data_IF_950455325689
#
_entry.id   IF_950455325689
#
_cell.length_a   1.000
_cell.length_b   1.000
_cell.length_c   1.000
_cell.angle_alpha   90.00
_cell.angle_beta   90.00
_cell.angle_gamma   90.00
#
_symmetry.space_group_name_H-M   'P 1'
#
loop_
_entity.id
_entity.type
_entity.pdbx_description
1 polymer ?
#
# COMPACT_ATOMS: atom_id res chain seq x y z
N UNK A 1 -28.41 -18.54 -29.10
CA UNK A 1 -28.85 -19.05 -27.47
C UNK A 1 -27.44 -19.23 -27.10
N UNK A 2 -26.60 -18.79 -27.22
CA UNK A 2 -25.19 -19.02 -26.44
C UNK A 2 -25.56 -18.11 -24.81
N UNK A 3 -25.83 -16.79 -24.88
CA UNK A 3 -26.02 -16.28 -23.82
C UNK A 3 -26.70 -16.77 -22.26
N UNK A 4 -27.62 -17.72 -22.02
CA UNK A 4 -28.50 -17.99 -21.19
C UNK A 4 -27.37 -19.06 -20.19
N UNK A 5 -26.40 -19.75 -20.83
CA UNK A 5 -25.46 -20.74 -20.55
C UNK A 5 -24.56 -20.50 -19.70
N UNK A 6 -23.69 -19.23 -20.05
CA UNK A 6 -22.94 -18.38 -19.27
C UNK A 6 -23.84 -17.81 -18.16
N UNK A 7 -24.83 -16.95 -18.22
CA UNK A 7 -25.61 -16.61 -17.10
C UNK A 7 -25.72 -17.34 -16.19
N UNK A 8 -26.39 -18.73 -16.26
CA UNK A 8 -26.56 -19.70 -15.13
C UNK A 8 -25.20 -20.55 -14.93
N UNK A 9 -24.36 -20.23 -15.14
CA UNK A 9 -22.64 -20.57 -14.83
C UNK A 9 -22.54 -19.73 -13.46
N UNK A 10 -22.33 -18.33 -13.96
CA UNK A 10 -21.89 -17.21 -13.46
C UNK A 10 -22.80 -17.23 -11.67
N UNK A 11 -24.23 -17.31 -12.13
CA UNK A 11 -24.98 -17.87 -11.24
C UNK A 11 -24.84 -18.66 -9.87
N UNK A 12 -24.42 -19.47 -10.42
CA UNK A 12 -24.27 -20.75 -9.65
C UNK A 12 -22.85 -20.50 -8.96
N UNK A 13 -21.67 -20.15 -9.36
CA UNK A 13 -20.35 -19.81 -8.70
C UNK A 13 -20.93 -18.27 -7.03
N UNK A 14 -21.22 -17.69 -7.99
CA UNK A 14 -21.64 -16.78 -6.81
C UNK A 14 -22.34 -17.37 -6.09
N UNK A 15 -23.70 -18.16 -6.04
CA UNK A 15 -24.45 -18.85 -4.54
C UNK A 15 -23.47 -19.89 -3.91
N UNK A 16 -22.05 -20.06 -4.52
CA UNK A 16 -21.46 -20.92 -3.75
C UNK A 16 -20.27 -20.07 -2.50
N UNK A 17 -20.40 -18.99 -2.86
CA UNK A 17 -19.80 -17.79 -2.18
C UNK A 17 -20.60 -17.30 -0.93
N UNK A 18 -21.48 -17.51 -1.00
CA UNK A 18 -22.69 -16.98 -0.13
C UNK A 18 -23.04 -17.28 1.37
N UNK A 19 -22.14 -18.17 1.87
CA UNK A 19 -22.38 -18.41 3.52
C UNK A 19 -21.75 -18.64 4.27
N UNK A 20 -20.82 -17.23 4.08
CA UNK A 20 -19.85 -16.94 5.02
C UNK A 20 -19.76 -15.51 5.55
N UNK A 21 -20.66 -14.74 5.59
CA UNK A 21 -20.99 -12.94 5.55
C UNK A 21 -22.19 -13.30 6.86
N UNK A 22 -22.46 -12.79 7.95
CA UNK A 22 -23.40 -12.09 9.25
C UNK A 22 -23.92 -10.98 8.67
N UNK A 23 -23.10 -10.18 7.22
CA UNK A 23 -24.16 -8.91 6.88
C UNK A 23 -24.12 -9.37 5.67
N UNK A 24 -24.79 -8.32 4.87
CA UNK A 24 -25.77 -8.13 3.39
C UNK A 24 -24.22 -8.22 2.62
N UNK A 25 -24.63 -8.45 1.02
CA UNK A 25 -23.45 -8.63 -0.03
C UNK A 25 -24.26 -8.19 -1.04
N UNK A 26 -23.20 -6.76 -1.75
CA UNK A 26 -23.68 -6.09 -2.70
C UNK A 26 -22.96 -6.49 -4.06
N UNK A 27 -23.37 -6.48 -4.98
CA UNK A 27 -23.13 -6.87 -6.13
C UNK A 27 -22.76 -6.02 -7.04
N UNK A 28 -21.69 -5.51 -7.47
CA UNK A 28 -20.99 -4.52 -8.52
C UNK A 28 -20.96 -4.82 -9.99
N UNK A 29 -21.52 -4.81 -10.92
CA UNK A 29 -20.52 -5.09 -12.14
C UNK A 29 -21.36 -4.23 -13.43
N UNK A 30 -20.10 -2.94 -13.71
CA UNK A 30 -20.74 -2.12 -14.69
C UNK A 30 -20.70 -2.56 -15.88
N UNK A 31 -20.16 -4.07 -16.60
CA UNK A 31 -20.50 -4.48 -17.78
C UNK A 31 -21.67 -5.46 -18.10
N UNK A 32 -22.55 -5.56 -16.76
CA UNK A 32 -23.49 -6.35 -17.02
C UNK A 32 -24.74 -5.86 -17.49
N UNK A 33 -25.20 -6.58 -18.20
CA UNK A 33 -26.48 -5.34 -19.07
C UNK A 33 -27.64 -5.25 -18.09
N UNK A 34 -28.04 -4.32 -18.16
CA UNK A 34 -29.32 -3.65 -17.23
C UNK A 34 -28.36 -3.86 -15.81
N UNK A 35 -27.23 -3.21 -15.52
CA UNK A 35 -26.73 -2.66 -14.54
C UNK A 35 -26.97 -1.30 -14.06
N UNK A 36 -27.44 -1.04 -13.22
CA UNK A 36 -28.09 0.44 -12.93
C UNK A 36 -28.21 0.85 -11.11
N UNK A 37 -27.47 1.66 -10.72
CA UNK A 37 -27.52 2.07 -8.90
C UNK A 37 -28.69 2.08 -8.82
N UNK A 38 -29.69 1.88 -9.65
CA UNK A 38 -31.12 2.05 -9.09
C UNK A 38 -31.54 0.46 -8.39
N UNK A 39 -30.91 -0.61 -9.06
CA UNK A 39 -30.64 -1.95 -8.44
C UNK A 39 -30.60 -2.05 -6.98
N UNK A 40 -31.13 -3.42 -6.41
CA UNK A 40 -31.03 -3.28 -5.16
C UNK A 40 -29.46 -4.04 -5.18
N UNK A 41 -28.81 -4.40 -5.63
CA UNK A 41 -27.33 -5.10 -6.10
C UNK A 41 -27.28 -6.04 -5.14
N UNK A 42 -28.34 -7.25 -4.70
CA UNK A 42 -28.73 -7.81 -3.56
C UNK A 42 -28.11 -9.31 -4.39
N UNK A 43 -27.99 -9.24 -6.02
CA UNK A 43 -27.57 -10.46 -6.52
C UNK A 43 -26.80 -10.13 -7.59
N UNK A 44 -26.35 -11.11 -8.01
CA UNK A 44 -25.43 -10.82 -9.54
C UNK A 44 -25.86 -10.66 -10.57
N UNK A 45 -27.30 -11.21 -10.74
CA UNK A 45 -28.08 -10.29 -11.81
C UNK A 45 -29.02 -9.64 -11.80
N UNK A 46 -29.24 -8.36 -10.82
CA UNK A 46 -28.87 -7.08 -10.62
C UNK A 46 -28.02 -6.18 -9.86
N UNK A 47 -26.88 -6.19 -10.42
CA UNK A 47 -25.96 -5.69 -9.51
C UNK A 47 -26.32 -3.88 -9.43
N UNK A 48 -25.57 -3.20 -9.07
CA UNK A 48 -24.99 -1.91 -8.86
C UNK A 48 -24.16 -1.71 -10.04
N UNK A 49 -23.88 -0.63 -10.82
CA UNK A 49 -23.38 -0.41 -11.64
C UNK A 49 -22.09 0.48 -10.85
N UNK A 50 -22.03 0.64 -9.79
CA UNK A 50 -20.85 1.74 -9.66
C UNK A 50 -20.55 1.47 -7.98
N UNK A 51 -19.45 1.47 -7.89
CA UNK A 51 -19.00 1.37 -6.06
C UNK A 51 -19.39 1.77 -5.43
N UNK A 52 -19.49 3.27 -5.77
CA UNK A 52 -20.17 4.47 -5.21
C UNK A 52 -21.51 4.19 -4.69
N UNK A 53 -22.19 3.66 -6.11
CA UNK A 53 -23.70 3.69 -5.68
C UNK A 53 -24.03 2.21 -4.69
N UNK A 54 -23.33 0.91 -4.45
CA UNK A 54 -23.53 -0.01 -3.44
C UNK A 54 -22.97 0.64 -2.27
N UNK A 55 -22.20 1.61 -2.23
CA UNK A 55 -21.80 1.99 -0.70
C UNK A 55 -22.77 2.73 -0.37
N UNK A 56 -23.65 3.38 -1.12
CA UNK A 56 -24.84 4.36 -0.95
C UNK A 56 -25.66 3.86 -0.51
N UNK A 57 -25.80 2.43 -1.10
CA UNK A 57 -27.36 1.97 -0.26
C UNK A 57 -26.77 -0.15 0.75
N UNK A 58 -25.39 0.30 0.77
CA UNK A 58 -24.81 -0.41 1.77
C UNK A 58 -25.08 -0.03 3.29
N UNK A 59 -24.73 -1.00 4.20
CA UNK A 59 -24.61 -0.80 5.92
C UNK A 59 -23.01 -0.89 6.51
N UNK A 60 -22.95 -0.75 7.51
CA UNK A 60 -21.98 -1.51 8.31
C UNK A 60 -21.70 -3.02 8.48
N UNK A 61 -20.31 -3.66 8.21
CA UNK A 61 -20.03 -4.71 8.50
C UNK A 61 -20.99 -5.53 6.77
N UNK A 62 -21.47 -4.46 5.96
CA UNK A 62 -21.72 -5.32 4.64
C UNK A 62 -20.13 -5.59 3.75
N UNK A 63 -20.58 -6.55 2.64
CA UNK A 63 -19.73 -6.58 1.73
C UNK A 63 -19.98 -6.37 0.75
N UNK A 64 -18.93 -5.48 -0.23
CA UNK A 64 -19.15 -4.99 -1.54
C UNK A 64 -18.14 -6.26 -2.34
N UNK A 65 -18.99 -6.43 -3.56
CA UNK A 65 -18.08 -7.57 -4.45
C UNK A 65 -18.18 -7.04 -6.04
N UNK A 66 -17.23 -6.49 -6.08
CA UNK A 66 -16.76 -5.96 -7.61
C UNK A 66 -16.24 -7.19 -8.52
N UNK A 67 -17.33 -7.07 -9.77
CA UNK A 67 -16.83 -7.63 -10.87
C UNK A 67 -15.04 -6.82 -11.74
N UNK A 68 -14.87 -7.60 -12.43
CA UNK A 68 -13.85 -7.40 -13.16
C UNK A 68 -14.19 -6.05 -14.13
N UNK A 69 -13.11 -5.61 -14.57
CA UNK A 69 -13.59 -3.72 -14.98
C UNK A 69 -12.79 -2.65 -14.70
N UNK A 70 -12.89 -1.60 -15.71
CA UNK A 70 -11.94 -0.39 -15.07
C UNK A 70 -13.33 1.17 -14.28
N UNK A 71 -13.16 0.86 -13.24
CA UNK A 71 -13.55 2.02 -12.51
C UNK A 71 -13.03 3.11 -12.28
N UNK A 72 -13.53 4.06 -12.77
CA UNK A 72 -13.09 5.64 -13.09
C UNK A 72 -13.62 6.53 -11.84
N UNK A 73 -13.87 5.65 -10.67
CA UNK A 73 -15.10 6.89 -9.86
C UNK A 73 -14.08 7.21 -8.53
N UNK A 74 -14.15 8.29 -7.95
CA UNK A 74 -13.61 8.26 -6.88
C UNK A 74 -14.14 8.05 -6.12
N UNK A 75 -14.08 6.82 -5.00
CA UNK A 75 -14.81 5.84 -4.09
C UNK A 75 -14.27 7.03 -2.76
N UNK A 76 -15.45 7.37 -2.05
CA UNK A 76 -15.03 7.60 -0.59
C UNK A 76 -16.03 6.72 0.53
N UNK A 77 -15.72 6.25 1.74
CA UNK A 77 -16.26 4.97 2.52
C UNK A 77 -16.44 6.49 3.42
N UNK A 78 -17.44 7.24 3.66
CA UNK A 78 -17.99 8.36 4.73
C UNK A 78 -17.82 7.23 6.04
N UNK A 79 -17.15 8.03 7.02
CA UNK A 79 -18.25 7.59 8.55
C UNK A 79 -19.49 7.29 8.82
N UNK A 80 -19.46 6.13 9.31
CA UNK A 80 -20.68 4.95 9.89
C UNK A 80 -21.20 3.81 9.10
N UNK A 81 -19.77 3.89 8.01
CA UNK A 81 -19.54 2.38 7.12
C UNK A 81 -19.00 1.41 7.92
N UNK A 82 -18.28 0.86 9.19
CA UNK A 82 -17.53 0.50 10.47
C UNK A 82 -17.69 -1.08 9.49
N UNK A 83 -16.44 -1.45 9.42
CA UNK A 83 -16.37 -3.45 8.95
C UNK A 83 -16.96 -3.33 7.85
N UNK A 84 -16.97 -2.34 6.62
CA UNK A 84 -16.96 -2.30 5.14
C UNK A 84 -16.32 -3.29 4.70
N UNK A 85 -16.72 -4.20 4.08
CA UNK A 85 -15.31 -4.88 3.19
C UNK A 85 -15.59 -5.04 1.56
N UNK A 86 -14.76 -4.68 0.69
CA UNK A 86 -14.34 -4.03 -0.81
C UNK A 86 -13.71 -5.30 -1.06
N UNK A 87 -14.20 -6.03 -1.77
CA UNK A 87 -13.46 -7.52 -2.24
C UNK A 87 -13.68 -7.27 -3.77
N UNK A 88 -12.65 -6.87 -4.48
CA UNK A 88 -12.49 -7.27 -5.79
C UNK A 88 -12.47 -8.48 -6.38
N UNK A 89 -12.28 -8.76 -7.92
CA UNK A 89 -12.27 -10.53 -8.70
C UNK A 89 -10.82 -10.44 -8.07
N UNK A 90 -9.63 -9.90 -8.83
CA UNK A 90 -8.55 -10.02 -9.11
C UNK A 90 -7.14 -9.21 -8.61
N UNK A 91 -6.56 -8.65 -8.55
CA UNK A 91 -5.44 -7.95 -8.91
C UNK A 91 -4.38 -7.92 -9.70
N UNK A 92 -4.40 -9.30 -10.39
CA UNK A 92 -3.26 -9.54 -11.46
C UNK A 92 -4.07 -10.11 -12.78
N UNK A 93 -3.79 -9.69 -13.72
CA UNK A 93 -4.54 -10.29 -15.24
C UNK A 93 -5.16 -9.97 -16.06
N UNK A 94 -5.71 -10.53 -16.86
CA UNK A 94 -6.87 -9.58 -17.79
C UNK A 94 -8.23 -9.46 -17.39
N UNK A 95 -8.68 -10.18 -16.21
CA UNK A 95 -9.86 -10.18 -15.58
C UNK A 95 -9.61 -9.31 -14.14
N UNK A 96 -8.99 -8.49 -14.07
CA UNK A 96 -9.21 -7.58 -12.99
C UNK A 96 -10.02 -6.73 -12.32
N UNK A 97 -10.26 -6.13 -11.43
CA UNK A 97 -11.01 -5.01 -10.82
C UNK A 97 -9.51 -4.14 -10.73
N UNK A 98 -10.08 -2.91 -11.36
CA UNK A 98 -9.18 -1.98 -10.98
C UNK A 98 -10.04 -0.40 -10.75
N UNK A 99 -9.87 0.01 -10.14
CA UNK A 99 -9.88 1.89 -9.81
C UNK A 99 -9.12 2.69 -10.64
N UNK A 100 -9.49 3.39 -11.51
CA UNK A 100 -8.30 4.36 -11.74
C UNK A 100 -8.96 5.42 -12.05
N UNK A 101 -9.69 6.50 -11.54
CA UNK A 101 -10.28 7.85 -11.48
C UNK A 101 -9.05 8.72 -12.72
N UNK A 102 -9.75 9.27 -13.33
CA UNK A 102 -8.58 10.42 -14.08
C UNK A 102 -7.86 11.78 -12.95
N UNK A 103 -8.27 12.18 -12.23
CA UNK A 103 -7.93 12.64 -11.40
C UNK A 103 -8.47 12.43 -9.74
N UNK A 104 -7.78 13.63 -8.47
CA UNK A 104 -8.04 12.86 -7.19
C UNK A 104 -7.97 11.58 -6.88
N UNK A 105 -8.22 11.02 -5.38
CA UNK A 105 -7.78 9.85 -4.58
C UNK A 105 -8.89 9.04 -5.17
N UNK A 106 -8.43 7.67 -5.67
CA UNK A 106 -9.04 6.71 -6.10
C UNK A 106 -10.05 5.96 -4.99
N UNK A 107 -9.51 5.74 -3.47
CA UNK A 107 -10.43 5.68 -2.85
C UNK A 107 -9.51 6.07 -1.36
N UNK A 108 -10.88 7.09 -0.75
CA UNK A 108 -10.47 7.49 0.31
C UNK A 108 -11.50 6.98 1.48
N UNK A 109 -11.04 6.56 2.56
CA UNK A 109 -11.78 5.66 4.18
C UNK A 109 -12.23 6.71 5.23
N UNK A 110 -12.85 7.37 5.93
CA UNK A 110 -13.19 7.94 6.43
C UNK A 110 -14.06 6.87 7.69
N UNK A 111 -13.82 5.82 7.51
CA UNK A 111 -14.76 5.03 9.05
C UNK A 111 -13.98 3.64 9.26
N UNK A 112 -13.76 3.01 10.61
CA UNK A 112 -13.30 2.07 10.83
C UNK A 112 -13.88 0.70 10.91
N UNK A 113 -12.52 -0.28 10.68
CA UNK A 113 -12.70 -1.25 10.68
C UNK A 113 -12.90 -1.62 8.92
N UNK A 114 -12.87 -0.74 7.71
CA UNK A 114 -12.65 -1.63 6.19
C UNK A 114 -11.66 -1.93 6.11
N UNK A 115 -12.10 -3.44 5.16
CA UNK A 115 -11.17 -4.31 4.72
C UNK A 115 -11.26 -3.90 3.05
N UNK A 116 -10.24 -3.81 2.22
CA UNK A 116 -10.21 -3.64 1.25
C UNK A 116 -8.68 -4.64 0.17
N UNK A 117 -10.06 -5.42 -0.41
CA UNK A 117 -8.65 -6.98 -1.10
C UNK A 117 -9.02 -6.63 -2.73
N UNK A 118 -8.08 -7.80 -3.12
CA UNK A 118 -7.98 -8.53 -4.48
C UNK A 118 -8.47 -7.27 -5.40
N UNK A 119 -7.29 -6.81 -5.87
CA UNK A 119 -7.93 -5.61 -6.68
C UNK A 119 -6.50 -4.58 -7.05
N UNK A 120 -6.34 -3.96 -8.54
CA UNK A 120 -5.72 -2.70 -9.18
C UNK A 120 -6.35 -1.36 -8.48
N UNK A 121 -5.30 -0.69 -7.90
CA UNK A 121 -5.72 1.35 -7.75
C UNK A 121 -4.44 1.75 -8.31
N UNK A 122 -4.59 2.53 -9.37
CA UNK A 122 -3.67 3.04 -9.90
C UNK A 122 -3.93 4.86 -9.49
N UNK A 123 -3.33 5.41 -8.92
CA UNK A 123 -3.20 6.92 -8.59
C UNK A 123 -3.78 7.57 -9.63
N UNK A 124 -4.47 8.23 -9.77
CA UNK A 124 -5.42 9.78 -10.51
C UNK A 124 -3.92 10.60 -10.63
N UNK A 125 -4.07 11.55 -11.97
CA UNK A 125 -3.37 12.59 -11.85
C UNK A 125 -3.62 13.65 -10.41
N UNK A 126 -2.34 14.44 -10.38
CA UNK A 126 -2.38 15.43 -9.07
C UNK A 126 -3.21 16.26 -9.95
N UNK A 127 -4.10 16.96 -9.48
CA UNK A 127 -5.10 18.16 -9.45
C UNK A 127 -4.18 19.50 -9.47
N UNK A 128 -4.30 20.56 -10.56
CA UNK A 128 -3.97 21.64 -10.09
C UNK A 128 -3.65 22.22 -8.52
N UNK A 129 -2.82 22.33 -8.01
CA UNK A 129 -3.29 23.00 -6.60
C UNK A 129 -3.16 22.12 -5.14
N UNK A 130 -3.04 20.62 -5.66
CA UNK A 130 -2.89 19.54 -4.73
C UNK A 130 -1.71 19.49 -4.77
N UNK A 131 -0.77 19.36 -3.19
CA UNK A 131 0.10 18.58 -2.88
C UNK A 131 0.75 17.50 -3.21
N UNK A 132 -0.30 16.22 -2.86
CA UNK A 132 -0.21 15.42 -2.88
C UNK A 132 -1.32 14.03 -3.37
N UNK A 133 -1.21 13.38 -4.38
CA UNK A 133 -2.17 12.40 -4.66
C UNK A 133 -1.97 10.73 -4.53
N UNK A 134 -2.88 10.80 -3.77
CA UNK A 134 -2.77 9.37 -2.88
C UNK A 134 -3.83 8.03 -3.82
N UNK A 135 -3.22 6.83 -3.87
CA UNK A 135 -3.88 6.07 -4.80
C UNK A 135 -5.53 5.53 -3.86
N UNK A 136 -4.66 5.80 -1.89
CA UNK A 136 -5.44 4.75 -1.68
C UNK A 136 -5.16 6.06 -0.01
N UNK A 137 -6.22 6.61 0.65
CA UNK A 137 -6.24 7.45 1.54
C UNK A 137 -6.97 7.13 2.86
N UNK A 138 -6.67 7.01 4.45
CA UNK A 138 -7.13 5.88 5.54
C UNK A 138 -7.03 7.06 6.17
N UNK A 139 -7.99 7.16 7.27
CA UNK A 139 -8.63 7.56 8.53
C UNK A 139 -9.27 6.64 9.07
N UNK A 140 -9.09 6.56 10.83
CA UNK A 140 -9.06 5.82 11.56
C UNK A 140 -8.94 4.25 12.18
N UNK A 141 -9.26 3.22 12.28
CA UNK A 141 -8.79 2.54 13.40
C UNK A 141 -8.82 1.24 12.39
N UNK A 142 -8.31 0.34 12.87
CA UNK A 142 -8.01 -1.28 11.95
C UNK A 142 -8.47 -1.66 11.11
N UNK A 143 -8.10 -0.74 10.38
CA UNK A 143 -7.82 -1.09 8.90
C UNK A 143 -7.37 -2.41 8.09
N UNK A 144 -7.59 -3.14 7.16
CA UNK A 144 -7.20 -4.45 6.80
C UNK A 144 -7.05 -3.87 5.10
N UNK A 145 -5.97 -3.83 4.86
CA UNK A 145 -5.27 -3.47 3.19
C UNK A 145 -4.41 -4.65 2.56
N UNK A 146 -5.00 -5.55 1.57
CA UNK A 146 -4.21 -6.52 1.56
C UNK A 146 -4.43 -6.70 0.31
N UNK A 147 -3.77 -7.47 -0.62
CA UNK A 147 -3.54 -8.60 -1.81
C UNK A 147 -3.75 -7.50 -3.03
N UNK A 148 -3.48 -5.94 -2.76
CA UNK A 148 -3.65 -5.31 -3.53
C UNK A 148 -2.53 -5.14 -5.09
N UNK A 149 -3.08 -4.45 -5.65
CA UNK A 149 -1.83 -3.57 -6.81
C UNK A 149 -2.08 -2.36 -6.98
N UNK A 150 -0.88 -1.74 -6.44
CA UNK A 150 -1.05 -0.10 -5.86
C UNK A 150 -0.02 0.29 -7.48
N UNK A 151 -0.25 1.32 -8.27
CA UNK A 151 0.32 1.23 -9.32
C UNK A 151 0.27 3.42 -9.12
N UNK A 152 1.24 4.05 -9.02
CA UNK A 152 2.06 5.55 -9.36
C UNK A 152 1.53 5.61 -10.66
N UNK A 153 0.66 6.77 -10.81
CA UNK A 153 0.87 7.50 -12.55
C UNK A 153 0.61 8.92 -12.30
N UNK A 154 1.61 9.57 -11.48
CA UNK A 154 2.12 10.84 -11.57
C UNK A 154 3.11 10.97 -10.68
N UNK A 155 3.89 12.39 -11.42
CA UNK A 155 5.45 12.78 -9.85
C UNK A 155 4.52 13.31 -8.79
N UNK A 156 4.86 13.43 -8.08
CA UNK A 156 3.95 13.15 -6.10
C UNK A 156 2.93 12.84 -6.29
N UNK A 157 2.73 11.38 -6.69
CA UNK A 157 1.77 10.69 -5.93
C UNK A 157 2.27 9.08 -5.02
N UNK A 158 1.46 9.53 -4.44
CA UNK A 158 1.22 8.37 -3.31
C UNK A 158 0.98 6.82 -2.97
N UNK A 159 1.83 6.15 -2.95
CA UNK A 159 0.66 4.68 -2.87
C UNK A 159 -0.43 4.93 -1.98
N UNK A 160 -0.11 4.23 -0.33
CA UNK A 160 -0.75 4.04 0.72
C UNK A 160 -0.71 5.51 1.55
N UNK A 161 -1.81 6.03 2.35
CA UNK A 161 -1.48 7.10 3.23
C UNK A 161 -2.06 6.92 4.30
N UNK A 162 -1.63 6.59 5.54
CA UNK A 162 -2.63 6.43 6.48
C UNK A 162 -2.49 7.59 7.59
N UNK A 163 -3.66 8.56 7.71
CA UNK A 163 -3.48 9.95 8.25
C UNK A 163 -4.41 9.52 9.50
N UNK A 164 -3.63 9.27 10.79
CA UNK A 164 -4.67 9.07 11.88
C UNK A 164 -5.36 7.92 12.04
N UNK A 165 -4.67 6.51 11.23
CA UNK A 165 -4.77 5.25 10.90
C UNK A 165 -4.55 4.42 12.15
N UNK A 166 -4.71 4.23 12.86
CA UNK A 166 -4.06 3.49 13.87
C UNK A 166 -4.60 1.88 13.85
N UNK A 167 -3.35 1.35 14.13
CA UNK A 167 -3.75 -0.33 13.83
C UNK A 167 -3.84 -1.04 12.69
N UNK A 168 -3.39 0.01 11.13
CA UNK A 168 -4.20 -0.31 9.92
C UNK A 168 -2.79 -1.30 10.11
N UNK A 169 -3.55 -2.80 9.18
CA UNK A 169 -2.60 -3.76 8.64
C UNK A 169 -3.22 -3.65 7.38
N UNK A 170 -1.84 -3.41 6.68
CA UNK A 170 -1.34 -3.25 5.34
C UNK A 170 -0.03 -4.55 4.61
N UNK A 171 -0.37 -5.36 4.09
CA UNK A 171 0.05 -6.66 3.66
C UNK A 171 0.06 -7.35 2.35
N UNK A 172 0.97 -8.30 1.82
CA UNK A 172 0.65 -8.90 0.70
C UNK A 172 -0.01 -8.03 -0.74
N UNK A 173 0.73 -6.67 -0.94
CA UNK A 173 0.51 -5.49 -1.59
C UNK A 173 1.91 -5.73 -2.48
N UNK A 174 1.64 -5.75 -3.82
CA UNK A 174 2.23 -4.70 -4.86
C UNK A 174 2.61 -3.42 -5.20
N UNK A 175 3.00 -2.76 -4.55
CA UNK A 175 3.13 -1.12 -4.33
C UNK A 175 4.38 -1.02 -5.41
N UNK A 176 3.85 0.24 -6.64
CA UNK A 176 5.14 0.57 -7.61
C UNK A 176 4.90 1.52 -7.85
N UNK A 177 5.52 2.46 -7.94
CA UNK A 177 5.74 3.77 -8.15
C UNK A 177 6.07 3.72 -9.56
N UNK A 178 6.79 3.28 -10.37
CA UNK A 178 6.67 3.48 -12.11
C UNK A 178 7.71 4.52 -11.76
N UNK A 179 8.82 4.36 -11.07
CA UNK A 179 9.78 5.84 -11.12
C UNK A 179 9.19 7.25 -11.04
N UNK A 180 8.11 7.47 -10.56
CA UNK A 180 7.80 9.00 -10.57
C UNK A 180 8.53 9.28 -9.39
N UNK A 181 9.47 10.98 -9.77
CA UNK A 181 9.68 11.32 -8.63
C UNK A 181 8.93 12.18 -7.65
N UNK A 182 8.97 12.49 -6.58
CA UNK A 182 8.20 12.65 -5.59
C UNK A 182 7.22 11.92 -4.70
N UNK A 183 7.85 10.53 -5.30
CA UNK A 183 6.51 9.68 -4.99
C UNK A 183 6.83 8.92 -3.30
N UNK A 184 5.94 8.71 -2.42
CA UNK A 184 5.59 7.60 -1.71
C UNK A 184 4.94 6.01 -1.70
N UNK A 185 5.93 4.99 -2.01
CA UNK A 185 5.16 3.91 -1.81
C UNK A 185 3.84 3.76 -0.58
N UNK A 186 3.96 3.88 1.11
CA UNK A 186 3.37 4.39 2.06
C UNK A 186 3.75 4.53 3.25
N UNK A 187 3.12 6.14 2.93
CA UNK A 187 3.32 7.08 3.61
C UNK A 187 2.44 6.85 5.06
N UNK A 188 3.06 6.61 6.55
CA UNK A 188 2.64 6.33 7.60
C UNK A 188 2.31 8.12 8.25
N UNK A 189 1.28 8.42 8.56
CA UNK A 189 1.49 9.98 8.45
C UNK A 189 1.33 10.46 10.20
N UNK A 190 0.92 11.59 10.41
CA UNK A 190 0.75 12.52 11.66
C UNK A 190 -0.22 11.27 12.47
N UNK A 191 0.28 11.27 14.05
CA UNK A 191 -0.76 10.44 14.70
C UNK A 191 -1.02 9.05 14.67
N UNK A 192 -0.95 8.42 13.93
CA UNK A 192 -0.73 7.35 13.40
C UNK A 192 -0.50 6.00 14.33
N UNK A 193 -0.74 5.53 15.27
CA UNK A 193 -0.16 4.40 15.91
C UNK A 193 -0.50 2.74 15.93
N UNK A 194 0.75 1.98 16.10
CA UNK A 194 0.91 0.52 16.18
C UNK A 194 0.58 0.04 14.82
N UNK A 195 0.60 0.79 13.24
CA UNK A 195 0.54 0.24 12.13
C UNK A 195 1.40 -0.99 11.62
N UNK A 196 0.99 -1.68 10.90
CA UNK A 196 1.65 -3.19 10.82
C UNK A 196 1.88 -2.49 8.99
N UNK A 197 3.08 -2.97 8.32
CA UNK A 197 3.09 -3.00 6.86
C UNK A 197 4.18 -3.91 7.09
N UNK A 198 3.54 -5.04 6.44
CA UNK A 198 4.49 -6.50 5.88
C UNK A 198 4.18 -7.39 4.95
N UNK A 199 4.94 -8.12 4.53
CA UNK A 199 4.46 -8.93 3.19
C UNK A 199 4.64 -7.97 2.01
N UNK A 200 4.97 -7.14 2.05
CA UNK A 200 4.89 -6.14 0.98
C UNK A 200 6.31 -5.91 0.07
N UNK A 201 5.86 -5.85 -1.33
CA UNK A 201 6.66 -5.75 -2.31
C UNK A 201 6.72 -4.08 -3.01
N UNK A 202 7.29 -3.43 -2.32
CA UNK A 202 7.57 -2.05 -2.34
C UNK A 202 8.68 -1.67 -3.17
N UNK A 203 8.56 -0.86 -4.66
CA UNK A 203 10.01 -0.88 -5.31
C UNK A 203 8.94 0.49 -6.43
N UNK A 204 10.29 0.81 -6.43
CA UNK A 204 10.55 2.03 -7.79
C UNK A 204 9.73 3.21 -7.43
N UNK A 205 9.52 3.40 -6.52
CA UNK A 205 9.31 5.11 -5.85
C UNK A 205 10.73 6.07 -5.49
N UNK A 206 10.62 7.32 -6.60
CA UNK A 206 11.49 8.22 -7.06
C UNK A 206 12.49 7.67 -8.28
N UNK A 207 12.76 8.80 -9.27
CA UNK A 207 13.57 8.47 -9.82
C UNK A 207 15.19 8.26 -9.40
N UNK A 208 15.79 7.47 -9.92
CA UNK A 208 17.42 7.15 -9.72
C UNK A 208 18.25 8.45 -9.88
N UNK A 209 17.71 9.41 -10.97
CA UNK A 209 18.72 11.02 -11.15
C UNK A 209 18.30 11.80 -10.53
N UNK A 210 19.05 11.98 -9.47
CA UNK A 210 18.34 13.29 -8.19
C UNK A 210 19.08 14.10 -8.79
N UNK A 211 19.16 14.83 -8.94
CA UNK A 211 19.57 16.64 -9.38
C UNK A 211 19.22 17.41 -8.39
N UNK A 212 19.93 16.53 -7.14
CA UNK A 212 20.03 17.40 -5.45
C UNK A 212 19.56 18.10 -4.78
N UNK A 213 18.29 18.25 -4.60
CA UNK A 213 17.36 18.44 -3.88
C UNK A 213 16.05 19.17 -3.40
N UNK A 214 15.23 17.76 -4.04
CA UNK A 214 13.84 17.58 -4.09
C UNK A 214 13.25 16.65 -4.25
N UNK A 215 13.73 15.92 -5.10
CA UNK A 215 12.95 14.85 -6.06
C UNK A 215 12.90 13.20 -5.56
N UNK A 216 12.94 13.12 -4.20
CA UNK A 216 13.39 11.64 -4.01
C UNK A 216 11.92 10.89 -3.65
N UNK A 217 12.04 10.02 -3.70
CA UNK A 217 11.09 8.83 -3.47
C UNK A 217 11.35 8.10 -2.67
N UNK A 218 10.27 7.84 -2.17
CA UNK A 218 10.57 6.42 -0.41
C UNK A 218 9.62 5.31 -1.06
N UNK A 219 10.22 4.47 -0.57
CA UNK A 219 9.33 3.08 -0.36
C UNK A 219 8.82 3.34 0.55
N UNK A 220 8.84 3.22 1.78
CA UNK A 220 7.67 3.69 3.00
C UNK A 220 8.74 5.38 3.76
N UNK A 221 7.70 6.44 3.43
CA UNK A 221 7.61 7.73 4.46
C UNK A 221 7.00 7.21 5.61
N UNK A 222 7.68 7.82 6.65
CA UNK A 222 7.27 8.09 8.47
C UNK A 222 7.32 9.30 9.08
N UNK A 223 5.68 9.70 9.44
CA UNK A 223 6.29 11.07 9.76
C UNK A 223 6.28 10.53 11.48
N UNK A 224 6.89 11.91 11.86
CA UNK A 224 7.43 11.38 13.28
C UNK A 224 6.83 11.49 14.02
N UNK A 225 5.54 12.02 14.35
CA UNK A 225 4.54 11.76 15.31
C UNK A 225 4.00 10.63 15.15
N UNK A 226 4.00 9.35 14.21
CA UNK A 226 3.59 8.08 13.83
C UNK A 226 4.14 7.17 15.33
N UNK A 227 3.62 6.47 15.52
CA UNK A 227 4.41 5.34 16.99
C UNK A 227 4.02 4.09 16.61
N UNK A 228 5.16 3.26 17.28
CA UNK A 228 4.80 1.85 17.47
C UNK A 228 4.44 1.46 15.81
N UNK A 229 4.98 1.54 15.06
CA UNK A 229 4.95 1.24 13.60
C UNK A 229 6.21 -0.38 13.44
N UNK A 230 5.24 -1.09 13.05
CA UNK A 230 5.69 -2.78 12.87
C UNK A 230 5.73 -2.98 11.50
N UNK A 231 7.25 -2.46 10.52
CA UNK A 231 7.20 -2.82 8.83
C UNK A 231 8.33 -3.90 9.19
N UNK A 232 7.82 -4.99 9.00
CA UNK A 232 8.62 -6.55 8.85
C UNK A 232 8.07 -7.39 7.46
N UNK A 233 9.25 -8.30 7.13
CA UNK A 233 9.14 -9.32 6.02
C UNK A 233 8.51 -8.62 4.70
N UNK A 234 8.99 -7.27 4.80
CA UNK A 234 8.44 -6.55 3.07
C UNK A 234 10.23 -6.53 2.25
N UNK A 235 9.74 -6.86 0.88
CA UNK A 235 10.59 -6.59 0.10
C UNK A 235 10.58 -4.97 -0.49
N UNK A 236 11.89 -4.37 -0.21
CA UNK A 236 11.76 -2.67 -0.09
C UNK A 236 13.35 -2.39 -1.47
N UNK A 237 12.55 -2.75 -2.39
CA UNK A 237 13.73 -2.71 -3.18
C UNK A 237 13.46 -1.23 -4.51
N UNK A 238 14.47 -1.05 -5.24
CA UNK A 238 14.83 0.02 -6.43
C UNK A 238 13.72 0.97 -6.22
N UNK A 239 14.30 1.72 -4.46
CA UNK A 239 13.83 2.81 -4.36
C UNK A 239 14.91 4.13 -4.59
N UNK A 240 14.54 5.74 -4.72
CA UNK A 240 15.12 6.18 -4.32
C UNK A 240 16.09 6.27 -2.86
N UNK A 241 14.77 6.07 -1.92
CA UNK A 241 14.98 5.89 -0.41
C UNK A 241 14.40 4.68 -0.11
N UNK A 242 14.70 3.48 1.16
CA UNK A 242 13.88 2.31 1.07
C UNK A 242 12.81 2.56 2.27
N UNK A 243 13.54 3.06 3.36
CA UNK A 243 12.71 3.96 4.35
C UNK A 243 13.23 5.38 4.68
N UNK A 244 12.13 6.25 4.70
CA UNK A 244 12.48 7.73 5.14
C UNK A 244 11.69 8.22 6.72
N UNK A 245 12.24 8.53 7.41
CA UNK A 245 11.97 9.19 8.57
C UNK A 245 12.06 10.58 8.16
N UNK A 246 10.96 11.48 8.28
CA UNK A 246 10.83 12.82 7.84
C UNK A 246 11.28 13.45 9.27
N UNK A 247 12.07 14.63 8.81
CA UNK A 247 12.43 16.02 10.27
C UNK A 247 11.47 15.99 10.94
N UNK A 248 11.80 16.23 12.01
CA UNK A 248 10.39 16.88 13.24
C UNK A 248 11.24 18.29 13.27
N UNK A 249 8.99 18.84 13.49
CA UNK A 249 9.31 20.69 13.75
C UNK A 249 9.56 20.77 14.98
N UNK A 250 9.64 19.68 16.03
CA UNK A 250 9.62 20.16 17.20
C UNK A 250 10.21 18.78 18.06
N UNK A 251 10.29 18.80 19.37
CA UNK A 251 10.34 17.54 20.14
C UNK A 251 9.56 16.06 19.78
N UNK A 252 9.99 15.41 19.48
CA UNK A 252 8.76 14.40 19.45
C UNK A 252 9.74 12.71 20.07
N UNK A 253 8.02 12.30 20.55
CA UNK A 253 8.43 11.00 20.82
C UNK A 253 8.27 10.01 19.97
N UNK A 254 9.16 9.64 19.12
CA UNK A 254 9.23 8.12 19.08
C UNK A 254 9.50 7.00 19.38
N UNK A 255 8.37 6.46 19.59
CA UNK A 255 8.25 5.12 21.10
C UNK A 255 8.27 4.18 19.76
N UNK A 256 9.20 3.14 20.05
CA UNK A 256 8.23 1.25 19.37
C UNK A 256 8.73 1.06 18.48
N UNK A 257 9.02 1.82 17.31
CA UNK A 257 9.01 1.22 15.68
C UNK A 257 9.99 -0.49 16.17
N UNK A 258 9.45 -1.25 15.20
CA UNK A 258 10.25 -2.10 14.80
C UNK A 258 10.47 -2.24 12.99
N UNK A 259 12.02 -2.29 12.43
CA UNK A 259 11.75 -2.51 11.58
C UNK A 259 13.31 -3.66 11.42
N UNK A 260 12.14 -5.35 10.93
CA UNK A 260 12.72 -6.25 11.60
C UNK A 260 12.14 -7.03 9.87
N UNK A 261 13.04 -8.55 9.78
CA UNK A 261 13.20 -8.93 8.84
C UNK A 261 12.62 -8.44 7.60
N UNK A 262 12.96 -7.90 7.09
CA UNK A 262 12.59 -6.95 5.60
C UNK A 262 14.44 -7.26 4.90
N UNK A 263 13.94 -7.22 3.46
CA UNK A 263 15.11 -7.06 2.11
C UNK A 263 14.67 -6.02 1.57
N UNK A 264 16.17 -5.27 1.80
CA UNK A 264 16.57 -3.89 1.03
C UNK A 264 17.81 -4.45 -0.52
N UNK A 265 17.69 -3.93 -1.23
CA UNK A 265 18.40 -4.33 -2.16
C UNK A 265 17.89 -2.66 -3.28
N UNK A 266 19.24 -2.42 -3.93
CA UNK A 266 18.93 -1.71 -5.56
C UNK A 266 18.20 -0.49 -5.02
N UNK A 267 18.35 0.29 -3.74
CA UNK A 267 17.69 1.63 -3.60
C UNK A 267 18.80 2.47 -3.70
N UNK A 268 18.44 3.63 -4.47
CA UNK A 268 19.61 4.34 -4.85
C UNK A 268 20.37 5.06 -4.08
N UNK A 269 19.55 5.50 -2.91
CA UNK A 269 20.44 6.44 -1.85
C UNK A 269 20.60 6.12 -0.72
N UNK A 270 19.28 5.40 -0.14
CA UNK A 270 19.69 4.61 1.45
C UNK A 270 18.88 3.49 1.38
N UNK A 271 19.38 2.69 1.91
CA UNK A 271 17.88 1.55 2.54
C UNK A 271 17.07 2.19 3.15
N UNK A 272 17.95 2.75 4.54
CA UNK A 272 16.78 3.69 5.81
C UNK A 272 17.68 4.93 5.86
N UNK A 273 16.65 5.80 5.75
CA UNK A 273 17.56 7.30 6.13
C UNK A 273 16.46 7.99 7.08
N UNK A 274 17.41 8.21 8.27
CA UNK A 274 17.44 8.49 9.42
C UNK A 274 18.13 10.08 10.23
N UNK A 275 18.14 11.35 10.28
CA UNK A 275 18.42 12.37 10.62
C UNK A 275 18.33 12.49 11.74
N UNK A 276 17.16 12.40 12.56
CA UNK A 276 16.88 12.32 13.97
C UNK A 276 18.07 12.02 15.07
N UNK A 277 18.31 12.77 16.32
CA UNK A 277 18.75 12.44 17.04
C UNK A 277 17.84 11.48 18.19
N UNK A 278 17.66 10.37 18.58
CA UNK A 278 16.57 9.78 19.34
C UNK A 278 17.27 9.29 20.70
N UNK A 279 16.78 9.07 21.92
CA UNK A 279 17.12 8.47 22.67
C UNK A 279 17.43 7.07 22.29
N UNK A 280 18.36 6.21 23.05
CA UNK A 280 18.73 4.98 22.83
C UNK A 280 17.56 3.95 22.22
N UNK A 281 16.40 4.09 22.39
CA UNK A 281 15.09 2.73 22.80
C UNK A 281 14.21 3.40 21.88
N UNK A 282 14.08 4.25 20.58
CA UNK A 282 13.57 4.62 19.89
C UNK A 282 12.98 4.13 19.09
N UNK A 283 13.89 3.26 18.01
CA UNK A 283 13.53 2.48 16.92
C UNK A 283 14.77 1.01 17.31
N UNK A 284 13.64 0.33 16.98
CA UNK A 284 14.36 -1.73 16.87
C UNK A 284 14.65 -1.79 15.73
N UNK A 285 16.02 -1.86 15.32
CA UNK A 285 16.38 -2.29 13.55
C UNK A 285 17.12 -3.89 13.80
N UNK A 286 16.69 -4.77 13.59
CA UNK A 286 17.23 -6.67 13.93
C UNK A 286 16.48 -7.13 12.27
N UNK A 287 17.66 -7.92 12.47
CA UNK A 287 17.31 -9.45 11.22
C UNK A 287 16.73 -9.13 10.30
N UNK A 288 16.83 -7.65 9.35
CA UNK A 288 17.47 -7.43 8.06
C UNK A 288 18.36 -7.64 7.07
N UNK A 289 17.61 -7.80 5.99
CA UNK A 289 18.65 -8.17 4.94
C UNK A 289 19.07 -7.54 4.08
N UNK A 290 20.47 -6.43 3.99
CA UNK A 290 21.03 -5.63 3.02
C UNK A 290 21.26 -5.73 2.06
N UNK A 291 20.84 -5.61 0.42
CA UNK A 291 21.50 -6.36 -0.41
C UNK A 291 22.52 -5.69 -1.54
N UNK A 292 23.61 -5.86 -1.45
CA UNK A 292 24.57 -5.00 -2.49
C UNK A 292 24.25 -4.34 -3.96
N UNK A 293 23.28 -3.50 -3.83
CA UNK A 293 23.40 -2.99 -5.60
C UNK A 293 24.88 -2.17 -6.05
N UNK A 294 24.95 -2.09 -7.02
CA UNK A 294 25.95 -1.35 -8.05
C UNK A 294 26.18 0.45 -7.57
N UNK A 295 25.38 0.85 -6.88
CA UNK A 295 25.09 2.12 -6.38
C UNK A 295 24.46 2.57 -4.98
N UNK A 296 24.08 1.53 -4.67
CA UNK A 296 23.69 1.73 -3.09
C UNK A 296 24.30 1.79 -2.18
N UNK A 297 24.55 2.54 -1.62
CA UNK A 297 25.22 3.35 -0.07
C UNK A 297 24.36 2.91 0.90
N UNK A 298 24.87 1.74 1.18
CA UNK A 298 24.36 1.74 2.59
C UNK A 298 24.64 2.97 3.86
N UNK A 299 23.70 4.19 3.98
CA UNK A 299 24.32 4.86 4.64
C UNK A 299 25.12 5.02 5.71
N UNK A 300 25.74 5.30 5.92
CA UNK A 300 27.46 5.10 7.03
C UNK A 300 27.60 6.35 7.21
N UNK A 301 27.30 6.50 8.59
CA UNK A 301 28.18 7.37 9.31
C UNK A 301 28.97 6.56 9.83
N UNK A 302 30.13 7.33 9.04
CA UNK A 302 31.86 6.62 9.42
C UNK A 302 31.62 7.89 10.65
N UNK A 303 31.67 7.22 11.35
CA UNK A 303 32.33 8.16 12.83
C UNK A 303 33.75 7.78 12.90
N UNK A 304 34.19 6.92 12.43
CA UNK A 304 35.81 6.78 12.57
C UNK A 304 36.87 7.06 11.19
N UNK A 305 35.94 7.35 10.04
CA UNK A 305 36.54 7.72 8.92
C UNK A 305 37.73 6.68 8.28
N UNK A 306 36.95 5.50 8.47
CA UNK A 306 37.90 4.12 8.27
C UNK A 306 37.60 3.76 6.80
N UNK A 307 36.69 4.31 5.95
CA UNK A 307 35.96 3.84 5.16
C UNK A 307 35.53 2.17 4.63
N UNK A 308 35.18 1.53 6.09
CA UNK A 308 34.99 0.54 6.36
C UNK A 308 32.74 0.76 6.99
N UNK A 309 32.36 -0.42 6.06
CA UNK A 309 30.89 -0.51 6.27
C UNK A 309 30.52 -1.13 7.16
N UNK A 310 30.17 -1.14 8.73
CA UNK A 310 30.52 -1.99 9.65
C UNK A 310 29.32 -1.96 10.35
N UNK A 311 28.09 -1.14 10.15
CA UNK A 311 26.76 -1.40 10.89
C UNK A 311 26.36 0.14 10.12
N UNK A 312 24.53 -0.20 9.72
CA UNK A 312 23.83 1.29 10.26
C UNK A 312 23.77 1.52 11.00
N UNK A 313 24.44 2.59 10.72
CA UNK A 313 24.56 3.91 11.76
C UNK A 313 23.79 4.74 11.53
N UNK A 314 22.17 5.02 12.34
CA UNK A 314 21.49 5.82 12.13
C UNK A 314 22.17 7.22 12.70
N UNK A 315 21.86 8.49 12.39
CA UNK A 315 21.95 9.70 13.57
C UNK A 315 21.39 9.10 14.92
N UNK A 316 22.21 8.83 15.92
CA UNK A 316 21.72 8.63 17.03
C UNK A 316 22.64 7.52 17.65
N UNK A 317 22.09 6.19 18.13
CA UNK A 317 22.29 4.93 18.83
C UNK A 317 21.62 3.49 18.01
N UNK A 318 20.81 4.16 17.14
CA UNK A 318 20.34 3.07 16.21
C UNK A 318 20.95 2.20 15.49
N UNK A 319 20.79 1.06 15.67
CA UNK A 319 21.43 -0.24 14.74
C UNK A 319 20.67 -0.95 14.82
N UNK A 320 21.03 -1.96 13.11
CA UNK A 320 20.80 -3.11 13.09
C UNK A 320 21.69 -4.27 13.89
N UNK A 321 21.03 -4.90 14.48
CA UNK A 321 21.87 -5.90 15.96
C UNK A 321 21.92 -7.07 15.24
N UNK A 322 21.51 -7.34 14.36
CA UNK A 322 21.76 -8.78 13.57
C UNK A 322 21.32 -8.89 12.19
N UNK A 323 22.12 -8.10 11.07
CA UNK A 323 21.61 -8.29 9.91
C UNK A 323 22.00 -9.56 9.26
N UNK A 324 20.66 -9.89 8.17
CA UNK A 324 21.02 -11.41 7.95
C UNK A 324 21.59 -11.18 6.63
N UNK A 325 22.41 -12.64 6.53
CA UNK A 325 23.50 -12.55 5.77
C UNK A 325 22.79 -13.44 3.95
N UNK A 326 21.82 -13.23 4.07
CA UNK A 326 21.30 -13.14 2.69
C UNK A 326 19.04 -13.03 2.74
N UNK A 327 18.46 -12.94 1.84
CA UNK A 327 17.01 -12.81 1.76
C UNK A 327 16.51 -13.48 2.81
N UNK A 328 15.39 -12.05 3.63
CA UNK A 328 14.53 -13.57 4.12
C UNK A 328 13.54 -14.12 2.81
N UNK A 329 13.28 -15.46 3.48
CA UNK A 329 12.38 -15.99 2.36
C UNK A 329 11.23 -16.48 2.85
N UNK A 330 10.25 -15.56 2.43
CA UNK A 330 9.21 -15.87 2.84
C UNK A 330 8.17 -16.09 1.78
N UNK A 331 7.16 -16.70 2.26
CA UNK A 331 6.53 -17.65 1.17
C UNK A 331 4.62 -17.05 0.45
N UNK A 332 4.68 -15.94 0.65
CA UNK A 332 3.73 -15.42 0.34
C UNK A 332 3.12 -14.87 -0.80
N UNK A 333 3.95 -14.49 -1.33
CA UNK A 333 4.01 -13.85 -2.88
C UNK A 333 4.72 -14.71 -3.91
N UNK A 334 4.96 -15.69 -3.84
CA UNK A 334 5.32 -16.87 -4.91
C UNK A 334 4.57 -17.12 -5.88
N UNK A 335 3.21 -16.61 -5.83
CA UNK A 335 2.11 -17.56 -6.48
C UNK A 335 1.85 -16.53 -8.37
N UNK A 336 2.53 -15.96 -8.31
CA UNK A 336 2.27 -15.24 -9.51
C UNK A 336 2.72 -13.99 -10.40
N UNK A 337 3.96 -13.75 -9.40
CA UNK A 337 4.76 -12.29 -10.28
C UNK A 337 5.18 -13.18 -11.57
N UNK A 338 5.41 -12.35 -12.87
CA UNK A 338 5.98 -12.84 -13.95
C UNK A 338 7.30 -12.77 -13.46
N UNK A 339 8.18 -14.01 -13.87
CA UNK A 339 9.38 -14.07 -13.54
C UNK A 339 10.20 -12.65 -15.30
N UNK A 340 10.46 -11.68 -15.38
CA UNK A 340 11.20 -10.73 -16.17
C UNK A 340 12.53 -12.03 -16.44
N UNK A 341 12.01 -12.45 -17.61
CA UNK A 341 13.25 -13.64 -17.87
C UNK A 341 14.28 -12.40 -18.43
N UNK A 342 15.78 -12.73 -17.42
CA UNK A 342 16.64 -12.33 -17.61
C UNK A 342 17.28 -12.65 -19.17
N UNK A 343 16.81 -11.17 -20.05
CA UNK A 343 17.71 -11.40 -21.15
C UNK A 343 19.54 -11.29 -20.82
N UNK A 344 20.24 -12.46 -21.22
CA UNK A 344 21.83 -12.31 -20.96
C UNK A 344 22.38 -11.49 -22.48
#
# INVERSE_FOLDING_TARGET
>A
MPSLFITTIRADIDSLYLSRDSGGTLFVDQAFPGASDDNDGLSAISPKKTITGAIGSGSSGWKIRVAPGNYTENIVIPAGYEGLIIEGRDRLGANRTTISPASGIPIEINSNNVEIFNMEIIAGTVAPGDTHNTALYLKGLNHKIHDLSILGNSDGCWGIWLDDADYADVHDCYIDGGYKVDGIGVFIGNDTISSKIHNNYITKWGSGVGDGGANNGYGIGRHINAQRSLITENDILDNYVGIYYYPPGGPTDIEGDSIIHNNFAENTSYDIYDTHEYPESAINIDSNFFGYSTGGVVWHADSNGDNVADSIIFCGTNRDRHPLAGPHIWRGVVGSLPRFGGLV
#
